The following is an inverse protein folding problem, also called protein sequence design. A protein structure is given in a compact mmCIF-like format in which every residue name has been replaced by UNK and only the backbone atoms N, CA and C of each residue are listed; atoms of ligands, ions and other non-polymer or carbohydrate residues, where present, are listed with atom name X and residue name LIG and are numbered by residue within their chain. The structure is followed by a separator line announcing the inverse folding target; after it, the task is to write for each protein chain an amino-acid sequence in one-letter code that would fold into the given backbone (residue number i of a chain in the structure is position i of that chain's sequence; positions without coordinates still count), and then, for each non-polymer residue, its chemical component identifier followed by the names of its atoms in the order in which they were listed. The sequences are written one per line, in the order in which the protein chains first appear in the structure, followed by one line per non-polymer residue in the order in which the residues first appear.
data_IF_885179916387
#
_entry.id   IF_885179916387
#
_cell.length_a   1.000
_cell.length_b   1.000
_cell.length_c   1.000
_cell.angle_alpha   90.00
_cell.angle_beta   90.00
_cell.angle_gamma   90.00
#
_symmetry.space_group_name_H-M   'P 1'
#
loop_
_entity.id
_entity.type
_entity.pdbx_description
1 polymer ?
#
# COMPACT_ATOMS: atom_id res chain seq x y z
N UNK A 1 -49.06 18.91 -7.52
CA UNK A 1 -49.65 17.31 -6.86
C UNK A 1 -48.78 17.04 -5.84
N UNK A 2 -49.66 16.61 -4.60
CA UNK A 2 -49.31 16.33 -3.41
C UNK A 2 -48.00 15.31 -2.92
N UNK A 3 -47.79 15.45 -2.25
CA UNK A 3 -46.59 14.57 -1.44
C UNK A 3 -47.58 14.27 0.04
N UNK A 4 -47.70 13.08 -0.45
CA UNK A 4 -47.48 11.87 0.81
C UNK A 4 -46.92 11.89 1.62
N UNK A 5 -46.58 12.17 2.68
CA UNK A 5 -46.18 11.37 4.19
C UNK A 5 -46.66 10.47 4.30
N UNK A 6 -46.03 9.12 4.76
CA UNK A 6 -46.28 8.13 5.30
C UNK A 6 -45.11 8.32 6.70
N UNK A 7 -46.28 8.08 8.02
CA UNK A 7 -45.57 8.15 9.63
C UNK A 7 -45.60 6.67 9.65
N UNK A 8 -44.79 5.73 9.85
CA UNK A 8 -44.89 4.57 10.44
C UNK A 8 -44.42 4.91 12.21
N UNK A 9 -44.91 4.29 13.12
CA UNK A 9 -44.83 4.37 14.38
C UNK A 9 -43.48 3.75 15.27
N UNK A 10 -43.22 3.76 16.09
CA UNK A 10 -42.48 3.38 17.17
C UNK A 10 -43.25 2.64 17.90
N UNK A 11 -42.98 1.06 18.06
CA UNK A 11 -42.48 0.18 18.61
C UNK A 11 -41.79 0.09 19.66
N UNK A 12 -42.06 0.42 20.87
CA UNK A 12 -41.49 -0.07 22.68
C UNK A 12 -41.57 -1.12 22.88
N UNK A 13 -40.88 -1.86 23.29
CA UNK A 13 -40.75 -3.33 23.76
C UNK A 13 -39.45 -3.99 24.50
N UNK A 14 -39.39 -3.75 25.72
CA UNK A 14 -39.35 -4.51 26.94
C UNK A 14 -38.10 -5.28 27.18
N UNK A 15 -37.63 -4.93 28.14
CA UNK A 15 -36.19 -5.49 28.94
C UNK A 15 -36.32 -6.98 29.13
N UNK A 16 -35.27 -7.56 29.23
CA UNK A 16 -35.16 -8.67 30.29
C UNK A 16 -33.99 -8.95 30.37
N UNK A 17 -33.66 -8.52 31.58
CA UNK A 17 -32.62 -8.21 32.75
C UNK A 17 -32.22 -10.03 32.76
N UNK A 18 -31.09 -11.23 32.55
CA UNK A 18 -30.96 -12.30 33.40
C UNK A 18 -29.40 -12.26 34.10
N UNK A 19 -29.55 -11.80 34.97
CA UNK A 19 -28.32 -11.83 36.11
C UNK A 19 -27.84 -13.66 36.17
N UNK A 20 -27.14 -13.78 35.22
CA UNK A 20 -26.15 -15.48 36.45
C UNK A 20 -25.21 -15.00 37.06
N UNK A 21 -24.98 -14.76 38.32
CA UNK A 21 -23.76 -15.35 39.29
C UNK A 21 -23.44 -17.00 38.83
N UNK A 22 -22.19 -16.98 38.94
CA UNK A 22 -21.60 -18.82 39.43
C UNK A 22 -20.06 -18.27 40.25
N UNK A 23 -19.81 -18.14 41.02
CA UNK A 23 -18.90 -18.61 42.02
C UNK A 23 -17.65 -19.29 41.75
N UNK A 24 -17.07 -19.01 43.01
CA UNK A 24 -15.34 -19.70 43.20
C UNK A 24 -15.48 -20.93 42.98
N UNK A 25 -14.21 -21.18 42.76
CA UNK A 25 -13.40 -22.39 43.69
C UNK A 25 -12.37 -22.41 43.24
N UNK A 26 -11.72 -22.10 44.43
CA UNK A 26 -9.99 -22.04 45.06
C UNK A 26 -9.70 -23.60 45.43
N UNK A 27 -8.43 -24.00 44.66
CA UNK A 27 -7.58 -25.25 44.82
C UNK A 27 -6.51 -25.01 45.22
N UNK A 28 -5.91 -24.84 46.03
CA UNK A 28 -4.35 -24.59 46.65
C UNK A 28 -4.02 -26.32 46.99
N UNK A 29 -2.98 -26.59 46.16
CA UNK A 29 -2.34 -27.34 46.51
C UNK A 29 -0.81 -27.50 46.12
N UNK A 30 0.09 -27.66 47.48
CA UNK A 30 1.68 -27.13 47.66
C UNK A 30 2.59 -28.48 46.85
N UNK A 31 3.74 -28.05 46.90
CA UNK A 31 5.03 -28.59 46.25
C UNK A 31 5.18 -29.14 45.29
N UNK A 32 6.01 -28.98 44.67
CA UNK A 32 7.65 -30.22 44.48
C UNK A 32 8.89 -28.63 44.52
N UNK A 33 9.65 -28.94 45.34
CA UNK A 33 11.18 -28.62 45.13
C UNK A 33 11.67 -29.49 44.70
N UNK A 34 12.48 -28.81 43.43
CA UNK A 34 13.48 -29.16 42.85
C UNK A 34 14.50 -28.01 42.06
N UNK A 35 15.33 -27.81 42.83
CA UNK A 35 17.18 -27.64 42.53
C UNK A 35 17.44 -26.92 41.31
N UNK A 36 17.97 -25.50 41.43
CA UNK A 36 18.82 -24.59 40.75
C UNK A 36 19.72 -25.60 40.49
N UNK A 37 19.72 -25.63 38.95
CA UNK A 37 21.04 -25.86 38.03
C UNK A 37 21.15 -25.06 37.15
N UNK A 38 22.27 -23.89 37.46
CA UNK A 38 22.77 -22.56 36.74
C UNK A 38 23.55 -23.38 35.16
N UNK A 39 22.47 -22.93 34.02
CA UNK A 39 23.31 -22.85 33.09
C UNK A 39 23.04 -21.43 32.91
N UNK A 40 24.57 -20.97 32.34
CA UNK A 40 24.42 -19.61 31.91
C UNK A 40 23.66 -19.20 30.36
N UNK A 41 22.77 -18.19 30.54
CA UNK A 41 22.30 -17.80 29.56
C UNK A 41 23.06 -16.49 28.97
N UNK A 42 23.73 -17.30 27.87
CA UNK A 42 24.39 -16.30 27.07
C UNK A 42 23.34 -15.43 26.39
N UNK A 43 23.46 -13.84 26.45
CA UNK A 43 22.54 -13.02 26.29
C UNK A 43 22.60 -13.04 24.80
N UNK A 44 22.16 -13.25 24.38
CA UNK A 44 21.99 -13.22 22.50
C UNK A 44 21.19 -11.90 22.52
N UNK A 45 22.04 -10.92 22.06
CA UNK A 45 21.24 -9.44 21.27
C UNK A 45 19.96 -10.05 20.45
N UNK A 46 19.13 -8.94 20.84
CA UNK A 46 17.87 -9.52 19.80
C UNK A 46 18.17 -8.97 18.29
N UNK A 47 18.27 -10.39 17.74
CA UNK A 47 18.50 -10.29 16.41
C UNK A 47 17.46 -9.52 15.37
N UNK A 48 18.01 -8.15 14.90
CA UNK A 48 16.61 -7.74 14.22
C UNK A 48 16.20 -8.33 13.31
N UNK A 49 15.16 -9.11 13.46
CA UNK A 49 14.36 -9.71 12.33
C UNK A 49 13.74 -8.41 11.36
N UNK A 50 14.74 -8.92 10.31
CA UNK A 50 14.70 -7.94 9.13
C UNK A 50 13.42 -8.89 8.63
N UNK A 51 12.40 -7.80 8.77
CA UNK A 51 10.63 -8.72 7.73
C UNK A 51 11.41 -8.84 6.24
N UNK A 52 11.28 -10.12 5.52
CA UNK A 52 11.46 -10.47 4.55
C UNK A 52 10.68 -9.45 3.33
N UNK A 53 11.56 -8.56 2.71
CA UNK A 53 10.95 -7.47 1.95
C UNK A 53 9.73 -8.07 1.08
N UNK A 54 8.74 -7.57 0.98
CA UNK A 54 8.15 -7.88 0.65
C UNK A 54 7.73 -7.98 -0.97
N UNK A 55 8.92 -7.28 -1.72
CA UNK A 55 9.08 -6.65 -2.53
C UNK A 55 9.78 -7.44 -3.56
N UNK A 56 10.35 -8.85 -3.05
CA UNK A 56 11.24 -9.38 -3.74
C UNK A 56 10.84 -10.61 -4.72
N UNK A 57 9.19 -10.38 -4.77
CA UNK A 57 8.61 -11.09 -6.04
C UNK A 57 7.74 -10.55 -6.61
N UNK A 58 7.80 -9.17 -5.86
CA UNK A 58 6.99 -8.05 -7.13
C UNK A 58 7.14 -7.68 -8.80
N UNK A 59 6.42 -8.14 -9.12
CA UNK A 59 6.77 -8.08 -10.52
C UNK A 59 5.93 -7.35 -11.91
N UNK A 60 6.12 -6.14 -12.40
CA UNK A 60 4.83 -5.78 -13.82
C UNK A 60 5.86 -6.04 -14.51
N UNK A 61 4.74 -6.02 -15.99
CA UNK A 61 5.29 -6.05 -17.53
C UNK A 61 4.90 -4.68 -17.89
N UNK A 62 5.93 -4.11 -18.51
CA UNK A 62 5.46 -3.09 -19.37
C UNK A 62 5.19 -3.01 -20.96
N UNK A 63 5.00 -2.48 -21.29
CA UNK A 63 4.40 -2.00 -22.88
C UNK A 63 5.68 -2.39 -23.67
N UNK A 64 6.79 -2.43 -23.53
CA UNK A 64 7.68 -3.28 -24.22
C UNK A 64 7.32 -5.04 -24.00
N UNK A 65 7.05 -4.97 -23.31
CA UNK A 65 6.95 -6.38 -23.24
C UNK A 65 7.74 -7.22 -22.40
N UNK A 66 8.21 -6.68 -21.64
CA UNK A 66 9.71 -6.76 -20.62
C UNK A 66 9.23 -7.01 -19.68
N UNK A 67 9.18 -8.09 -18.25
CA UNK A 67 8.55 -7.66 -17.06
C UNK A 67 9.86 -7.49 -16.32
N UNK A 68 9.73 -6.46 -15.10
CA UNK A 68 10.57 -6.07 -14.39
C UNK A 68 10.18 -6.71 -12.92
N UNK A 69 11.42 -6.96 -12.25
CA UNK A 69 10.97 -7.57 -10.77
C UNK A 69 11.07 -5.84 -9.66
N UNK A 70 10.48 -5.74 -9.14
CA UNK A 70 11.10 -4.61 -7.91
C UNK A 70 12.53 -4.87 -7.69
N UNK A 71 12.56 -6.02 -6.80
CA UNK A 71 14.31 -6.25 -6.43
C UNK A 71 15.05 -6.07 -7.50
N UNK A 72 14.88 -5.81 -8.49
CA UNK A 72 15.84 -5.15 -9.61
C UNK A 72 16.15 -3.96 -9.24
N UNK A 73 15.17 -2.99 -8.57
CA UNK A 73 15.18 -1.63 -9.38
C UNK A 73 15.47 -1.01 -7.34
N UNK A 74 16.79 -1.54 -6.59
CA UNK A 74 17.02 -1.65 -5.85
C UNK A 74 18.63 -0.57 -6.10
N UNK A 75 18.73 0.35 -5.19
CA UNK A 75 19.29 1.39 -5.62
C UNK A 75 18.50 2.66 -6.48
N UNK A 76 17.16 2.37 -6.54
CA UNK A 76 16.35 3.54 -6.94
C UNK A 76 15.34 3.62 -6.09
N UNK A 77 14.60 4.86 -6.20
CA UNK A 77 13.17 5.81 -5.89
C UNK A 77 12.48 4.69 -6.60
N UNK A 78 11.40 4.18 -6.45
CA UNK A 78 9.91 3.79 -7.08
C UNK A 78 9.03 3.92 -6.68
N UNK A 79 8.37 5.07 -7.79
CA UNK A 79 7.22 5.43 -8.00
C UNK A 79 6.17 4.73 -8.67
N UNK A 80 5.21 4.07 -7.99
CA UNK A 80 4.35 3.09 -8.11
C UNK A 80 2.91 3.66 -7.84
N UNK A 81 1.90 3.82 -9.34
CA UNK A 81 0.93 4.32 -8.92
C UNK A 81 -0.16 3.29 -9.77
N UNK A 82 -1.03 2.62 -9.01
CA UNK A 82 -2.24 2.17 -9.34
C UNK A 82 -3.46 2.52 -9.52
N UNK A 83 -3.67 2.34 -10.83
CA UNK A 83 -4.61 2.99 -11.54
C UNK A 83 -5.78 2.25 -12.16
N UNK A 84 -6.95 2.38 -12.93
CA UNK A 84 -7.91 2.06 -14.12
C UNK A 84 -8.26 3.51 -15.36
N UNK A 85 -8.23 2.96 -15.97
CA UNK A 85 -9.07 4.18 -17.25
C UNK A 85 -10.27 4.35 -17.15
N UNK A 86 -10.87 4.24 -16.20
CA UNK A 86 -12.69 4.13 -15.94
C UNK A 86 -12.40 4.66 -14.33
N UNK A 87 -11.55 4.87 -13.90
CA UNK A 87 -11.67 5.54 -12.77
C UNK A 87 -11.45 7.01 -12.15
N UNK A 88 -12.67 7.83 -12.27
CA UNK A 88 -12.51 9.12 -12.03
C UNK A 88 -11.18 10.24 -10.99
N UNK A 89 -10.67 9.68 -9.83
CA UNK A 89 -10.06 10.46 -9.40
C UNK A 89 -8.89 10.02 -9.73
N UNK A 90 -8.37 8.91 -10.20
CA UNK A 90 -7.43 8.70 -10.82
C UNK A 90 -6.80 9.24 -12.41
N UNK A 91 -7.87 9.22 -12.67
CA UNK A 91 -7.40 10.42 -14.15
C UNK A 91 -7.12 11.24 -14.02
N UNK A 92 -8.43 12.12 -12.75
CA UNK A 92 -7.86 13.42 -11.90
C UNK A 92 -6.29 13.37 -12.10
N UNK A 93 -5.64 12.59 -11.31
CA UNK A 93 -4.35 12.86 -10.79
C UNK A 93 -3.60 12.97 -11.86
N UNK A 94 -3.56 12.18 -12.90
CA UNK A 94 -2.57 12.03 -14.12
C UNK A 94 -1.83 12.84 -14.62
N UNK A 95 -2.20 14.23 -14.58
CA UNK A 95 -1.84 15.49 -15.16
C UNK A 95 -0.84 15.60 -14.69
N UNK A 96 -0.44 15.78 -12.43
CA UNK A 96 -0.35 16.06 -11.95
C UNK A 96 1.52 15.43 -11.72
N UNK A 97 0.89 13.29 -11.85
CA UNK A 97 2.13 12.74 -11.69
C UNK A 97 2.41 12.67 -13.03
N UNK A 98 2.14 13.21 -14.49
CA UNK A 98 3.23 13.48 -15.24
C UNK A 98 3.63 14.64 -15.20
N UNK A 99 3.50 16.06 -14.82
CA UNK A 99 4.11 17.10 -14.37
C UNK A 99 5.38 16.66 -13.20
N UNK A 100 5.15 15.89 -12.27
CA UNK A 100 6.82 15.32 -11.30
C UNK A 100 7.28 14.53 -11.98
N UNK A 101 6.74 13.55 -13.16
CA UNK A 101 7.84 12.61 -13.43
C UNK A 101 8.77 13.61 -14.74
N UNK A 102 7.81 15.07 -15.26
CA UNK A 102 8.96 15.65 -15.68
C UNK A 102 9.83 16.50 -14.96
N UNK A 103 9.84 16.82 -13.69
CA UNK A 103 10.71 17.30 -12.61
C UNK A 103 11.92 16.08 -12.46
N UNK A 104 11.54 15.50 -12.63
CA UNK A 104 13.08 13.97 -12.37
C UNK A 104 13.72 13.83 -14.13
N UNK A 105 13.26 14.72 -14.96
CA UNK A 105 13.71 14.34 -15.91
C UNK A 105 15.46 14.08 -16.38
N UNK A 106 15.83 12.76 -17.01
CA UNK A 106 16.95 12.66 -16.95
C UNK A 106 17.47 11.79 -15.46
N UNK A 107 17.07 12.36 -14.21
CA UNK A 107 17.44 11.74 -13.40
C UNK A 107 17.43 10.19 -13.10
N UNK A 108 18.25 8.97 -12.98
CA UNK A 108 18.18 7.37 -13.22
C UNK A 108 17.87 6.88 -12.11
N UNK A 109 17.99 7.62 -10.55
CA UNK A 109 17.53 7.14 -9.09
C UNK A 109 16.29 7.33 -8.90
N UNK A 110 15.62 7.69 -9.89
CA UNK A 110 13.89 7.19 -9.72
C UNK A 110 13.41 6.60 -10.76
N UNK A 111 12.74 5.89 -10.63
CA UNK A 111 11.65 5.21 -11.30
C UNK A 111 10.01 5.49 -11.38
N UNK A 112 9.18 5.61 -12.48
CA UNK A 112 7.45 5.90 -12.35
C UNK A 112 7.22 4.58 -12.93
N UNK A 113 6.05 3.33 -12.26
CA UNK A 113 5.40 2.30 -12.84
C UNK A 113 3.90 2.83 -12.45
N UNK A 114 3.27 3.39 -13.50
CA UNK A 114 2.04 3.09 -13.70
C UNK A 114 1.04 2.24 -14.25
N UNK A 115 0.91 1.10 -13.16
CA UNK A 115 -0.18 -0.23 -13.10
C UNK A 115 -1.41 -0.12 -13.12
N UNK A 116 -1.67 -0.37 -14.25
CA UNK A 116 -2.86 -0.57 -14.59
C UNK A 116 -3.54 -2.01 -14.19
N UNK A 117 -4.53 -2.06 -13.02
CA UNK A 117 -5.28 -3.31 -12.12
C UNK A 117 -6.62 -3.56 -13.07
N UNK A 118 -6.54 -2.97 -14.33
CA UNK A 118 -7.10 -4.64 -15.10
C UNK A 118 -6.55 -5.47 -16.27
N UNK A 119 -5.13 -4.94 -15.86
CA UNK A 119 -4.65 -5.68 -17.02
C UNK A 119 -4.65 -4.85 -18.80
N UNK A 120 -5.44 -4.07 -18.22
CA UNK A 120 -6.00 -3.78 -19.70
C UNK A 120 -4.73 -2.78 -20.82
N UNK A 121 -3.55 -3.43 -20.73
CA UNK A 121 -2.37 -2.71 -21.53
C UNK A 121 -2.56 -1.56 -23.05
N UNK A 122 -3.37 -2.38 -23.41
CA UNK A 122 -3.62 -1.87 -25.19
C UNK A 122 -4.42 -0.23 -24.59
N UNK A 123 -5.75 -0.94 -23.96
CA UNK A 123 -6.76 0.37 -23.70
C UNK A 123 -5.91 1.68 -22.76
N UNK A 124 -4.94 1.00 -21.92
CA UNK A 124 -3.94 2.48 -20.76
C UNK A 124 -3.40 2.55 -21.86
N UNK A 125 -2.12 2.24 -22.51
CA UNK A 125 -1.39 2.95 -23.49
C UNK A 125 -1.79 3.99 -24.31
N UNK A 126 -2.88 3.61 -24.78
CA UNK A 126 -3.79 4.38 -25.87
C UNK A 126 -4.40 5.84 -25.27
N UNK A 127 -4.56 5.66 -23.51
CA UNK A 127 -5.04 6.63 -23.35
C UNK A 127 -4.06 7.16 -22.79
N UNK A 128 -2.50 6.88 -22.42
CA UNK A 128 -2.00 7.84 -21.94
C UNK A 128 -0.90 8.81 -23.52
N UNK A 129 -1.22 7.64 -24.69
CA UNK A 129 -1.27 8.49 -25.60
C UNK A 129 -1.97 10.06 -26.47
N UNK A 130 -3.27 9.36 -26.13
CA UNK A 130 -4.50 10.54 -26.54
C UNK A 130 -4.15 11.56 -25.66
N UNK A 131 -4.04 11.58 -24.08
CA UNK A 131 -3.28 12.58 -23.10
C UNK A 131 -2.38 13.37 -23.59
N UNK A 132 -1.62 12.52 -24.37
CA UNK A 132 0.12 13.50 -24.59
C UNK A 132 0.62 13.34 -23.23
N UNK A 133 0.12 11.85 -21.97
CA UNK A 133 1.66 11.79 -21.11
C UNK A 133 2.92 11.35 -21.58
N UNK A 134 3.73 11.63 -20.34
CA UNK A 134 4.92 10.55 -20.79
C UNK A 134 5.11 9.49 -19.23
N UNK A 135 3.69 8.72 -19.43
CA UNK A 135 4.08 7.81 -18.31
C UNK A 135 3.77 6.73 -18.64
N UNK A 136 4.77 5.53 -18.62
CA UNK A 136 4.57 4.01 -18.99
C UNK A 136 4.01 3.20 -18.69
N UNK A 137 3.06 2.66 -19.07
CA UNK A 137 2.23 1.87 -18.32
C UNK A 137 3.07 -0.02 -18.26
N UNK A 138 2.64 0.10 -17.21
CA UNK A 138 2.56 -1.73 -16.50
C UNK A 138 1.42 -2.42 -16.46
N UNK A 139 1.22 -3.72 -16.65
CA UNK A 139 0.55 -4.56 -15.63
C UNK A 139 1.18 -5.41 -14.71
N UNK A 140 0.10 -5.96 -13.80
CA UNK A 140 0.79 -6.62 -13.14
C UNK A 140 0.94 -8.21 -13.56
N UNK A 141 2.43 -8.72 -12.84
CA UNK A 141 2.67 -10.05 -13.58
C UNK A 141 3.46 -10.97 -12.78
N UNK A 142 2.81 -10.58 -11.24
CA UNK A 142 2.55 -11.24 -10.27
C UNK A 142 1.56 -11.18 -9.36
N UNK A 143 1.32 -11.63 -8.44
CA UNK A 143 0.24 -11.22 -7.14
C UNK A 143 0.45 -9.95 -6.35
N UNK A 144 -0.44 -8.72 -6.29
CA UNK A 144 0.46 -7.60 -5.66
C UNK A 144 0.01 -7.60 -4.34
N UNK A 145 0.75 -7.68 -3.34
CA UNK A 145 0.65 -7.66 -1.88
C UNK A 145 -0.38 -6.87 -1.37
N UNK A 146 -1.40 -6.86 -0.20
CA UNK A 146 -1.97 -5.93 0.45
C UNK A 146 -1.02 -4.84 0.95
N UNK A 147 -0.01 -4.49 0.89
CA UNK A 147 1.17 -3.45 1.67
C UNK A 147 1.37 -2.48 0.39
N UNK A 148 1.00 -3.05 -1.02
CA UNK A 148 1.03 -2.31 -1.87
C UNK A 148 -0.82 -1.65 -2.50
N UNK A 149 -1.36 -2.34 -2.65
CA UNK A 149 -2.74 -2.40 -2.91
C UNK A 149 -3.65 -3.09 -2.27
N UNK A 150 -4.64 -2.17 -1.23
CA UNK A 150 -5.32 -2.37 -0.77
C UNK A 150 -6.94 -2.98 -1.73
N UNK A 151 -7.77 -2.18 -1.38
CA UNK A 151 -9.21 -2.35 -1.44
C UNK A 151 -9.81 -1.24 -2.70
N UNK A 152 -9.08 0.00 -2.83
CA UNK A 152 -8.99 0.87 -3.60
C UNK A 152 -8.04 1.39 -3.95
N UNK A 153 -8.49 2.01 -5.33
CA UNK A 153 -7.63 3.01 -6.43
C UNK A 153 -8.10 4.33 -6.50
N UNK A 154 -7.40 5.14 -6.88
CA UNK A 154 -6.02 5.28 -6.99
C UNK A 154 -5.07 4.84 -5.79
N UNK A 155 -4.17 3.80 -5.95
CA UNK A 155 -3.13 3.86 -4.51
C UNK A 155 -1.78 4.66 -5.05
N UNK A 156 -1.15 5.02 -4.50
CA UNK A 156 0.74 5.32 -4.70
C UNK A 156 1.31 4.73 -3.85
N UNK A 157 2.17 4.08 -3.90
CA UNK A 157 3.28 3.63 -2.98
C UNK A 157 4.59 3.84 -3.57
N UNK A 158 5.23 4.13 -2.47
CA UNK A 158 6.44 5.28 -2.85
C UNK A 158 7.79 4.55 -2.32
N UNK A 159 9.07 3.37 -2.91
CA UNK A 159 9.76 2.87 -2.71
C UNK A 159 10.94 3.30 -2.56
N UNK A 160 11.91 3.14 -1.12
CA UNK A 160 13.09 4.37 -1.34
C UNK A 160 13.86 3.45 -1.87
N UNK A 161 15.52 3.18 -2.12
CA UNK A 161 16.48 2.58 -2.55
C UNK A 161 16.67 1.66 -1.64
N UNK A 162 16.57 1.24 -0.71
CA UNK A 162 16.67 -0.32 -0.45
C UNK A 162 15.33 -1.24 -0.60
N UNK A 163 14.46 -0.31 -1.26
CA UNK A 163 12.98 -1.12 -1.52
C UNK A 163 11.90 -1.91 -0.71
N UNK A 164 12.03 -0.63 0.70
CA UNK A 164 10.87 -0.75 1.53
C UNK A 164 9.90 0.28 1.00
N UNK A 165 8.83 0.40 1.91
CA UNK A 165 7.71 1.33 1.48
C UNK A 165 7.83 2.51 2.61
N UNK A 166 8.59 3.62 1.88
CA UNK A 166 8.79 4.88 2.34
C UNK A 166 6.73 5.72 2.57
N UNK A 167 6.66 5.40 1.26
CA UNK A 167 5.06 6.31 1.60
C UNK A 167 3.93 5.46 1.23
N UNK A 168 2.90 5.32 1.45
CA UNK A 168 1.74 4.44 0.62
C UNK A 168 0.73 5.35 0.89
N UNK A 169 -0.42 5.81 -0.57
CA UNK A 169 -1.34 6.89 -0.49
C UNK A 169 -2.47 6.44 -1.30
N UNK A 170 -3.47 6.38 -0.63
CA UNK A 170 -5.23 5.98 -1.22
C UNK A 170 -5.55 7.17 -1.40
N UNK A 171 -6.53 7.00 -2.30
CA UNK A 171 -7.24 8.50 -3.08
C UNK A 171 -6.38 9.61 -4.01
N UNK A 172 -7.08 10.26 -5.41
CA UNK A 172 -5.96 10.89 -5.84
C UNK A 172 -5.81 12.32 -5.11
N UNK A 173 -4.92 12.62 -5.61
CA UNK A 173 -4.20 13.30 -5.02
C UNK A 173 -3.49 14.52 -6.17
N UNK A 174 -2.79 15.84 -5.44
CA UNK A 174 -1.85 16.83 -6.59
C UNK A 174 -0.68 16.24 -6.16
N UNK A 175 0.15 15.77 -7.42
CA UNK A 175 1.65 15.42 -6.78
C UNK A 175 2.81 16.67 -7.52
N UNK A 176 2.17 17.44 -7.65
CA UNK A 176 2.61 18.71 -8.02
C UNK A 176 3.00 20.00 -6.38
N UNK A 177 2.20 19.13 -5.53
CA UNK A 177 2.41 19.85 -4.32
C UNK A 177 3.68 19.75 -3.59
N UNK A 178 4.45 21.00 -3.28
CA UNK A 178 5.61 21.37 -2.50
C UNK A 178 6.23 20.44 -1.81
N UNK A 179 5.36 19.47 -1.16
CA UNK A 179 5.64 18.36 0.02
C UNK A 179 6.05 17.12 -0.65
N UNK A 180 5.21 17.15 -1.20
CA UNK A 180 5.87 15.61 -1.88
C UNK A 180 7.10 15.42 -2.98
N UNK A 181 6.43 16.64 -3.64
CA UNK A 181 8.01 16.68 -4.60
C UNK A 181 9.24 16.84 -3.52
N UNK A 182 9.52 17.65 -2.63
CA UNK A 182 10.50 17.68 -1.50
C UNK A 182 10.79 16.47 -1.06
N UNK A 183 9.96 15.79 -0.62
CA UNK A 183 9.96 14.01 0.24
C UNK A 183 10.67 13.11 -0.92
N UNK A 184 9.98 13.16 -2.30
CA UNK A 184 10.51 12.57 -3.49
C UNK A 184 11.99 13.11 -3.22
N UNK A 185 12.25 14.16 -3.30
CA UNK A 185 13.47 14.59 -3.83
C UNK A 185 14.61 14.28 -2.75
N UNK A 186 14.25 14.27 -1.56
CA UNK A 186 15.23 13.99 -0.50
C UNK A 186 15.44 12.07 -0.69
N UNK A 187 14.25 11.40 -0.71
CA UNK A 187 14.79 10.08 -0.89
C UNK A 187 15.48 9.72 -1.92
N UNK A 188 15.47 10.45 -3.51
CA UNK A 188 16.45 10.32 -4.55
C UNK A 188 18.07 10.67 -4.01
N UNK A 189 18.14 11.63 -3.32
CA UNK A 189 19.14 12.28 -2.51
C UNK A 189 20.04 11.43 -1.64
N UNK A 190 18.83 10.73 -0.63
CA UNK A 190 19.65 10.01 0.51
C UNK A 190 20.40 8.88 -0.50
N UNK A 191 21.71 8.32 0.46
CA UNK A 191 22.59 7.33 0.25
C UNK A 191 22.52 6.05 0.64
#
# INVERSE_FOLDING_TARGET
MKMQLKKMAVRSGLLFITAISFAACENVDKNNENKIENNDVKTEEPEKVETPVVTSAVSFKGEDGKTILLSSLKGKVVFINFWATWCPPCIEELPSINELKKSFKGNQDIVFLMVDVDSEMEKSSAFMKENKYDLTVYIPASEIPSDFLGSAIPTTVILDKSGQIAARMEGGRDYTNPDIVKALNELVESK
#
